data_IF_196547848988
#
_entry.id   IF_196547848988
#
_cell.length_a   1.000
_cell.length_b   1.000
_cell.length_c   1.000
_cell.angle_alpha   90.00
_cell.angle_beta   90.00
_cell.angle_gamma   90.00
#
_symmetry.space_group_name_H-M   'P 1'
#
loop_
_entity.id
_entity.type
_entity.pdbx_description
1 polymer ?
#
# COMPACT_ATOMS: atom_id res chain seq x y z
N UNK A 1 29.48 47.79 63.06
CA UNK A 1 30.02 46.35 62.77
C UNK A 1 30.63 45.37 61.57
N UNK A 2 31.76 45.70 61.08
CA UNK A 2 32.81 44.96 61.34
C UNK A 2 32.07 43.83 60.28
N UNK A 3 32.57 43.37 59.36
CA UNK A 3 33.93 43.45 58.60
C UNK A 3 33.89 42.06 57.36
N UNK A 4 34.89 42.36 55.97
CA UNK A 4 35.04 41.89 55.18
C UNK A 4 34.73 40.47 54.63
N UNK A 5 34.63 40.29 53.24
CA UNK A 5 35.63 40.07 52.07
C UNK A 5 35.29 38.55 51.82
N UNK A 6 35.44 38.37 50.43
CA UNK A 6 36.04 38.54 49.28
C UNK A 6 35.71 37.58 47.97
N UNK A 7 36.25 38.00 47.15
CA UNK A 7 35.99 37.68 45.45
C UNK A 7 36.71 36.29 45.05
N UNK A 8 36.13 35.10 44.36
CA UNK A 8 36.55 34.02 44.12
C UNK A 8 36.38 33.26 42.73
N UNK A 9 36.91 33.56 41.46
CA UNK A 9 35.97 33.08 40.18
C UNK A 9 36.58 31.59 39.97
N UNK A 10 36.56 30.74 39.60
CA UNK A 10 36.47 29.12 39.28
C UNK A 10 35.60 28.81 37.84
N UNK A 11 35.40 29.09 36.51
CA UNK A 11 35.20 28.43 35.23
C UNK A 11 35.30 26.81 35.71
N UNK A 12 34.67 26.08 35.26
CA UNK A 12 34.50 24.60 35.30
C UNK A 12 33.61 24.16 34.23
N UNK A 13 33.61 23.68 32.73
CA UNK A 13 33.06 23.43 31.84
C UNK A 13 33.11 21.85 32.07
N UNK A 14 31.66 21.41 32.32
CA UNK A 14 31.23 19.99 31.83
C UNK A 14 29.97 20.36 31.55
N UNK A 15 29.54 19.66 30.17
CA UNK A 15 28.96 19.72 28.87
C UNK A 15 27.49 19.16 28.90
N UNK A 16 26.98 19.81 28.93
CA UNK A 16 25.54 19.77 28.03
C UNK A 16 24.95 19.21 27.27
N UNK A 17 25.65 17.78 27.42
CA UNK A 17 25.15 16.92 26.41
C UNK A 17 23.87 16.67 26.30
N UNK A 18 23.31 17.64 25.11
CA UNK A 18 21.34 17.88 24.87
C UNK A 18 21.26 16.41 24.68
N UNK A 19 20.39 15.26 25.46
CA UNK A 19 20.22 14.39 24.84
C UNK A 19 19.15 14.70 23.64
N UNK A 20 19.54 13.88 22.94
CA UNK A 20 18.19 13.97 21.77
C UNK A 20 17.42 13.57 22.51
N UNK A 21 16.54 14.41 22.79
CA UNK A 21 14.92 13.82 22.84
C UNK A 21 14.30 13.32 22.15
N UNK A 22 14.29 12.43 21.29
CA UNK A 22 13.27 11.86 20.84
C UNK A 22 12.02 12.74 20.99
N UNK A 23 11.60 13.48 20.91
CA UNK A 23 10.44 14.31 20.75
C UNK A 23 9.33 13.24 20.15
N UNK A 24 8.43 12.70 21.47
CA UNK A 24 7.20 11.86 21.58
C UNK A 24 6.86 12.84 20.46
N UNK A 25 6.45 12.63 19.09
CA UNK A 25 5.37 12.89 18.16
C UNK A 25 4.40 12.79 18.49
N UNK A 26 3.66 13.55 19.31
CA UNK A 26 2.71 13.82 19.80
C UNK A 26 1.78 14.79 18.59
N UNK A 27 1.15 13.50 17.98
CA UNK A 27 0.09 13.65 16.96
C UNK A 27 0.03 15.00 16.59
N UNK A 28 1.18 14.91 15.39
CA UNK A 28 0.49 15.84 13.79
C UNK A 28 -1.00 15.81 13.78
N UNK A 29 -1.45 16.83 13.76
CA UNK A 29 -3.10 16.50 13.46
C UNK A 29 -3.62 15.92 12.48
N UNK A 30 -2.49 15.37 11.37
CA UNK A 30 -2.72 14.85 10.28
C UNK A 30 -2.11 13.64 10.33
N UNK A 31 -1.52 13.01 10.94
CA UNK A 31 -0.67 11.41 11.87
C UNK A 31 -2.11 10.52 11.90
N UNK A 32 -2.28 9.53 11.16
CA UNK A 32 -3.15 8.43 11.61
C UNK A 32 -2.50 6.94 11.53
N UNK A 33 -3.02 5.78 12.53
CA UNK A 33 -2.40 4.17 11.66
C UNK A 33 -3.54 4.32 9.99
N UNK A 34 -2.25 3.97 9.46
CA UNK A 34 -2.98 3.93 7.58
C UNK A 34 -2.87 2.49 8.08
N UNK A 35 -3.95 1.93 6.87
CA UNK A 35 -3.59 1.16 6.38
C UNK A 35 -2.41 0.59 5.27
N UNK A 36 -1.54 0.01 5.19
CA UNK A 36 -0.49 -0.16 4.26
C UNK A 36 -0.34 -1.09 3.85
N UNK A 37 -0.95 -2.22 4.01
CA UNK A 37 -0.47 -4.09 3.62
C UNK A 37 -2.13 -4.24 4.03
N UNK A 38 -2.51 -5.86 3.43
CA UNK A 38 -3.09 -6.99 3.61
C UNK A 38 -2.40 -8.16 3.14
N UNK A 39 -2.37 -8.78 4.14
CA UNK A 39 -1.80 -10.14 3.83
C UNK A 39 -2.72 -11.42 3.66
N UNK A 40 -3.16 -12.04 2.80
CA UNK A 40 -3.64 -13.37 2.80
C UNK A 40 -2.80 -14.38 3.13
N UNK A 41 -2.80 -15.03 4.13
CA UNK A 41 -2.42 -16.18 4.87
C UNK A 41 -2.78 -17.58 3.85
N UNK A 42 -1.58 -18.48 3.20
CA UNK A 42 -1.31 -19.46 2.28
C UNK A 42 -2.79 -20.50 3.00
N UNK A 43 -3.62 -21.14 2.71
CA UNK A 43 -4.54 -21.82 2.87
C UNK A 43 -3.59 -23.59 3.24
N UNK A 44 -4.15 -24.10 4.57
CA UNK A 44 -3.48 -24.94 4.54
C UNK A 44 -3.71 -26.44 3.36
N UNK A 45 -2.70 -26.68 3.07
CA UNK A 45 -2.55 -27.96 2.36
C UNK A 45 -3.93 -29.64 3.20
N UNK A 46 -4.45 -29.88 1.88
CA UNK A 46 -5.52 -30.83 3.15
C UNK A 46 -4.64 -31.95 3.28
N UNK A 47 -4.40 -32.67 3.89
CA UNK A 47 -3.96 -33.78 4.41
C UNK A 47 -5.03 -35.05 4.65
N UNK A 48 -4.69 -36.05 4.15
CA UNK A 48 -6.05 -36.85 4.69
C UNK A 48 -5.40 -37.73 5.81
N UNK A 49 -6.78 -37.15 6.43
CA UNK A 49 -7.14 -37.88 8.14
C UNK A 49 -8.80 -37.95 8.49
N UNK A 50 -8.83 -38.17 9.91
CA UNK A 50 -10.05 -38.24 10.16
C UNK A 50 -10.84 -37.49 9.91
N UNK A 51 -10.64 -36.03 9.26
CA UNK A 51 -11.39 -35.34 9.01
C UNK A 51 -11.11 -34.34 7.54
N UNK A 52 -11.58 -34.25 6.91
CA UNK A 52 -11.57 -33.19 5.74
C UNK A 52 -11.67 -32.22 5.61
N UNK A 53 -11.11 -31.27 5.88
CA UNK A 53 -11.24 -29.70 5.63
C UNK A 53 -10.48 -29.02 4.62
N UNK A 54 -12.04 -28.45 3.81
CA UNK A 54 -11.85 -26.94 2.85
C UNK A 54 -11.97 -25.90 3.21
N UNK A 55 -10.96 -25.54 2.36
CA UNK A 55 -10.95 -23.78 2.37
C UNK A 55 -11.46 -23.04 1.45
N UNK A 56 -11.78 -21.85 1.31
CA UNK A 56 -12.00 -21.26 0.33
C UNK A 56 -11.88 -19.71 0.53
N UNK A 57 -10.85 -18.66 -0.03
CA UNK A 57 -10.53 -17.62 0.60
C UNK A 57 -11.19 -16.19 -0.66
N UNK A 58 -12.48 -15.82 -0.67
CA UNK A 58 -12.44 -14.67 -2.11
C UNK A 58 -12.95 -13.07 -1.26
N UNK A 59 -12.12 -12.02 -1.75
CA UNK A 59 -12.25 -10.99 -0.88
C UNK A 59 -11.91 -11.03 0.78
N UNK A 60 -13.21 -10.42 1.27
CA UNK A 60 -13.04 -10.59 2.77
C UNK A 60 -13.80 -11.39 3.24
N UNK A 61 -14.52 -12.95 2.03
CA UNK A 61 -15.15 -14.23 2.28
C UNK A 61 -14.16 -15.34 2.84
N UNK A 62 -14.49 -15.89 4.06
CA UNK A 62 -13.33 -17.36 4.08
C UNK A 62 -14.65 -18.41 4.38
N UNK A 63 -15.22 -19.17 3.48
CA UNK A 63 -15.40 -20.43 3.55
C UNK A 63 -14.84 -21.36 4.05
N UNK A 64 -15.58 -22.33 5.00
CA UNK A 64 -15.13 -23.19 5.60
C UNK A 64 -15.77 -24.53 5.69
N UNK A 65 -15.43 -25.48 5.21
CA UNK A 65 -15.89 -26.90 5.78
C UNK A 65 -14.78 -28.20 6.26
N UNK A 66 -15.91 -28.66 7.44
CA UNK A 66 -15.68 -29.72 7.78
C UNK A 66 -16.66 -31.26 7.51
N UNK A 67 -15.67 -32.18 7.05
CA UNK A 67 -16.43 -33.47 6.78
C UNK A 67 -15.40 -34.57 7.48
N UNK A 68 -16.25 -35.44 7.83
CA UNK A 68 -16.03 -36.87 8.40
C UNK A 68 -16.05 -37.71 7.24
N UNK A 69 -14.80 -38.60 6.46
CA UNK A 69 -15.24 -39.49 5.42
C UNK A 69 -15.77 -40.85 6.10
N UNK A 70 -16.76 -41.39 5.87
CA UNK A 70 -17.37 -42.43 6.09
C UNK A 70 -16.56 -43.43 6.45
N UNK A 71 -16.22 -44.12 7.59
CA UNK A 71 -15.44 -45.76 7.51
C UNK A 71 -14.35 -45.76 7.91
N UNK A 72 -13.60 -44.55 8.54
CA UNK A 72 -11.86 -44.95 8.51
C UNK A 72 -11.63 -44.66 10.59
N UNK A 73 -12.16 -45.04 11.76
CA UNK A 73 -11.93 -45.03 12.66
C UNK A 73 -11.96 -46.62 13.66
N UNK A 74 -11.14 -46.52 14.54
CA UNK A 74 -11.24 -47.90 15.35
C UNK A 74 -12.07 -48.37 16.38
N UNK A 75 -13.55 -47.15 16.30
CA UNK A 75 -14.13 -47.09 17.56
C UNK A 75 -15.38 -47.26 16.23
N UNK A 76 -15.40 -48.11 15.29
CA UNK A 76 -16.81 -48.04 14.09
C UNK A 76 -18.10 -47.99 14.43
N UNK A 77 -18.41 -48.34 15.61
CA UNK A 77 -19.84 -48.90 15.64
C UNK A 77 -21.16 -47.63 16.41
N UNK A 78 -20.21 -46.52 16.65
CA UNK A 78 -21.54 -45.26 17.10
C UNK A 78 -21.38 -44.59 16.19
N UNK A 79 -20.07 -44.38 15.54
CA UNK A 79 -19.86 -42.59 14.73
C UNK A 79 -20.37 -42.71 13.72
N UNK A 80 -20.51 -44.19 12.98
CA UNK A 80 -21.12 -44.18 11.22
C UNK A 80 -22.31 -43.78 10.85
N UNK A 81 -23.57 -43.79 12.06
CA UNK A 81 -24.69 -43.29 11.63
C UNK A 81 -24.96 -42.01 11.69
N UNK A 82 -23.68 -41.22 12.33
CA UNK A 82 -23.86 -40.00 12.52
C UNK A 82 -22.72 -38.92 11.95
N UNK A 83 -21.97 -38.90 10.83
CA UNK A 83 -20.91 -38.25 10.34
C UNK A 83 -20.37 -36.81 10.51
N UNK A 84 -20.07 -36.25 10.51
CA UNK A 84 -19.89 -34.49 10.68
C UNK A 84 -20.18 -34.05 9.79
N UNK A 85 -20.73 -32.98 9.35
CA UNK A 85 -20.86 -31.90 8.27
C UNK A 85 -21.18 -30.30 8.52
N UNK A 86 -20.15 -30.07 9.23
CA UNK A 86 -19.29 -28.51 9.44
C UNK A 86 -19.51 -27.98 8.11
N UNK A 87 -20.24 -26.46 7.76
CA UNK A 87 -19.53 -25.62 7.08
C UNK A 87 -20.73 -24.98 7.07
N UNK A 88 -19.67 -23.35 7.12
CA UNK A 88 -19.88 -22.03 6.91
C UNK A 88 -19.11 -20.99 6.19
N UNK A 89 -19.67 -19.67 5.96
CA UNK A 89 -19.01 -18.76 5.39
C UNK A 89 -18.85 -17.25 6.08
N UNK A 90 -17.85 -16.61 6.31
CA UNK A 90 -17.69 -15.75 7.33
C UNK A 90 -17.16 -14.55 6.20
N UNK A 91 -18.30 -13.42 6.59
CA UNK A 91 -17.77 -12.27 5.47
C UNK A 91 -17.48 -11.34 6.20
N UNK A 92 -16.42 -10.27 6.08
CA UNK A 92 -16.38 -9.26 6.93
C UNK A 92 -16.31 -7.94 6.12
N UNK A 93 -16.65 -6.63 6.52
CA UNK A 93 -16.39 -5.31 6.19
C UNK A 93 -15.22 -4.93 6.11
N UNK A 94 -15.01 -3.93 5.18
CA UNK A 94 -13.24 -3.83 4.82
C UNK A 94 -12.90 -2.32 6.00
N UNK A 95 -12.00 -3.29 6.73
CA UNK A 95 -11.50 -1.98 7.76
C UNK A 95 -11.40 -0.71 7.39
N UNK A 96 -11.49 0.60 8.69
CA UNK A 96 -11.08 1.73 7.68
C UNK A 96 -9.63 1.80 7.54
N UNK A 97 -9.58 2.36 6.07
CA UNK A 97 -8.39 3.53 5.75
C UNK A 97 -7.39 4.24 6.69
N UNK A 98 -7.44 4.27 7.05
CA UNK A 98 -7.28 5.66 8.35
C UNK A 98 -8.23 5.78 9.70
N UNK A 99 -7.37 5.21 10.46
CA UNK A 99 -7.91 5.39 11.79
C UNK A 99 -6.72 6.27 12.83
N UNK A 100 -7.44 7.64 13.49
CA UNK A 100 -7.02 8.20 14.14
C UNK A 100 -6.57 7.47 15.60
N UNK A 101 -5.52 8.02 16.50
CA UNK A 101 -5.28 7.46 17.48
C UNK A 101 -6.31 7.85 18.32
N UNK A 102 -6.60 5.85 19.37
CA UNK A 102 -7.99 6.41 20.07
C UNK A 102 -9.60 6.02 19.64
N UNK A 103 -9.04 5.84 18.40
CA UNK A 103 -10.50 5.65 17.34
C UNK A 103 -10.61 3.89 17.88
N UNK A 104 -12.41 3.61 17.80
CA UNK A 104 -12.64 2.68 17.83
C UNK A 104 -13.21 2.21 16.52
N UNK A 105 -12.91 1.05 15.91
CA UNK A 105 -12.86 0.59 15.20
C UNK A 105 -14.16 -0.69 15.15
N UNK A 106 -14.91 -0.38 14.26
CA UNK A 106 -16.14 -1.55 14.25
C UNK A 106 -16.51 -2.42 13.18
N UNK A 107 -16.39 -3.01 12.92
CA UNK A 107 -16.49 -4.33 11.54
C UNK A 107 -17.71 -5.09 11.65
N UNK A 108 -18.64 -5.31 11.05
CA UNK A 108 -19.73 -5.95 10.70
C UNK A 108 -19.44 -7.41 10.08
N UNK A 109 -19.55 -8.87 11.05
CA UNK A 109 -18.89 -10.08 10.54
C UNK A 109 -20.26 -10.35 10.28
N UNK A 110 -20.03 -10.90 9.14
CA UNK A 110 -21.48 -12.41 8.64
C UNK A 110 -20.96 -13.56 9.07
N UNK A 111 -21.97 -14.59 9.46
CA UNK A 111 -21.77 -15.81 9.32
C UNK A 111 -23.07 -16.14 8.48
N UNK A 112 -22.70 -16.82 7.51
CA UNK A 112 -23.57 -17.84 6.43
C UNK A 112 -23.36 -19.21 7.10
N UNK A 113 -24.36 -19.35 8.08
CA UNK A 113 -24.62 -21.23 8.53
C UNK A 113 -25.11 -21.87 7.33
N UNK A 114 -24.20 -22.97 6.22
CA UNK A 114 -24.64 -23.60 5.55
C UNK A 114 -25.38 -25.06 5.94
N UNK A 115 -24.16 -25.28 7.04
CA UNK A 115 -24.64 -26.34 7.81
C UNK A 115 -24.13 -26.26 9.42
N UNK A 116 -24.19 -27.18 10.04
CA UNK A 116 -23.79 -27.19 11.50
C UNK A 116 -24.36 -28.69 12.02
N UNK A 117 -23.59 -29.66 11.53
CA UNK A 117 -23.64 -30.72 11.85
C UNK A 117 -22.13 -31.39 12.40
N UNK A 118 -22.54 -31.39 13.66
CA UNK A 118 -21.37 -31.78 14.37
C UNK A 118 -21.09 -33.35 14.56
N UNK A 119 -21.82 -34.22 14.18
CA UNK A 119 -22.13 -35.54 14.43
C UNK A 119 -22.06 -35.94 16.60
N UNK A 120 -21.00 -36.45 16.64
CA UNK A 120 -20.51 -36.95 18.04
C UNK A 120 -19.49 -36.33 18.36
N UNK A 121 -18.86 -35.32 17.58
CA UNK A 121 -17.64 -34.87 17.86
C UNK A 121 -17.51 -33.55 17.87
N UNK A 122 -16.66 -33.06 18.63
CA UNK A 122 -16.80 -31.76 19.48
C UNK A 122 -16.49 -30.35 18.91
N UNK A 123 -16.98 -30.93 17.55
CA UNK A 123 -16.40 -29.34 16.51
C UNK A 123 -16.72 -28.26 16.76
N UNK A 124 -15.75 -27.06 16.61
CA UNK A 124 -16.42 -25.81 15.89
C UNK A 124 -15.55 -24.86 15.31
N UNK A 125 -16.28 -23.70 14.33
CA UNK A 125 -15.90 -22.94 14.02
C UNK A 125 -15.70 -21.93 14.91
N UNK A 126 -14.46 -21.30 15.37
CA UNK A 126 -13.68 -19.78 16.23
C UNK A 126 -13.77 -18.72 15.31
N UNK A 127 -14.28 -18.17 14.55
CA UNK A 127 -13.95 -17.00 14.06
C UNK A 127 -13.19 -15.73 15.13
N UNK A 128 -12.29 -15.09 14.35
CA UNK A 128 -11.38 -14.42 15.43
C UNK A 128 -11.45 -12.81 14.80
N UNK A 129 -11.17 -12.11 15.42
CA UNK A 129 -11.11 -10.51 14.88
C UNK A 129 -10.12 -9.86 16.08
N UNK A 130 -8.78 -9.35 15.57
CA UNK A 130 -8.14 -8.85 16.99
C UNK A 130 -6.72 -7.97 16.28
N UNK A 131 -6.26 -7.20 17.47
CA UNK A 131 -5.40 -6.07 17.25
C UNK A 131 -4.20 -6.49 17.91
N UNK A 132 -2.88 -6.55 17.36
CA UNK A 132 -2.01 -7.11 17.88
C UNK A 132 -0.74 -6.51 16.97
N UNK A 133 0.50 -6.98 17.39
CA UNK A 133 1.62 -6.75 16.52
C UNK A 133 1.93 -7.12 15.23
N UNK A 134 2.58 -6.67 14.20
CA UNK A 134 2.41 -6.43 13.08
C UNK A 134 3.10 -7.99 12.48
N UNK A 135 4.25 -7.88 13.22
CA UNK A 135 5.15 -8.98 13.14
C UNK A 135 4.36 -10.74 13.31
N UNK A 136 3.47 -11.33 13.76
CA UNK A 136 2.93 -12.42 14.07
C UNK A 136 2.36 -12.83 12.79
N UNK A 137 2.44 -13.97 12.84
CA UNK A 137 1.67 -15.21 11.88
C UNK A 137 0.10 -15.48 12.85
N UNK A 138 -0.63 -16.08 12.09
CA UNK A 138 -1.89 -16.57 12.26
C UNK A 138 -1.50 -17.91 13.22
N UNK A 139 -2.47 -17.45 14.72
CA UNK A 139 -2.78 -18.47 15.84
C UNK A 139 -1.88 -17.93 16.54
N UNK A 140 -0.93 -16.97 16.73
CA UNK A 140 0.47 -16.48 17.59
C UNK A 140 -0.40 -14.99 18.06
N UNK A 141 -0.12 -15.00 19.36
CA UNK A 141 -0.55 -13.56 20.00
C UNK A 141 0.25 -12.91 20.97
N UNK A 142 0.51 -11.77 20.97
CA UNK A 142 1.01 -11.42 22.40
C UNK A 142 -0.03 -10.76 23.15
N UNK A 143 1.08 -10.55 24.61
CA UNK A 143 0.36 -10.07 26.25
C UNK A 143 -0.48 -8.94 25.46
N UNK A 144 -0.07 -8.54 24.40
CA UNK A 144 -0.50 -7.19 24.39
C UNK A 144 -1.83 -6.97 23.24
N UNK A 145 -2.49 -7.97 22.50
CA UNK A 145 -3.60 -8.25 21.96
C UNK A 145 -5.13 -7.83 22.70
N UNK A 146 -5.36 -6.97 21.47
CA UNK A 146 -6.65 -6.33 21.80
C UNK A 146 -7.88 -7.44 21.19
N UNK A 147 -9.25 -7.33 22.22
CA UNK A 147 -10.05 -8.64 21.39
C UNK A 147 -11.22 -7.30 21.64
N UNK A 148 -12.04 -7.84 20.30
CA UNK A 148 -13.13 -7.10 20.21
C UNK A 148 -14.11 -7.14 21.48
N UNK A 149 -15.19 -6.12 21.53
CA UNK A 149 -16.36 -6.36 22.07
C UNK A 149 -17.43 -7.10 21.35
N UNK A 150 -18.05 -8.06 21.42
CA UNK A 150 -19.11 -8.51 20.04
C UNK A 150 -20.33 -8.57 20.57
N UNK A 151 -21.25 -7.77 19.31
CA UNK A 151 -22.94 -7.03 19.72
C UNK A 151 -23.42 -8.06 18.77
N UNK A 152 -24.42 -8.91 19.06
CA UNK A 152 -25.51 -9.74 17.90
C UNK A 152 -26.31 -8.14 17.61
N UNK A 153 -27.23 -8.75 16.69
CA UNK A 153 -28.43 -7.64 16.67
C UNK A 153 -29.35 -7.12 16.99
N UNK A 154 -29.81 -8.52 18.08
CA UNK A 154 -30.34 -7.97 19.00
C UNK A 154 -29.95 -7.36 20.20
N UNK A 155 -28.12 -7.20 20.37
CA UNK A 155 -28.00 -6.11 21.31
C UNK A 155 -27.13 -7.00 22.38
N UNK A 156 -27.42 -8.16 22.20
CA UNK A 156 -26.51 -8.89 23.16
C UNK A 156 -25.19 -8.97 22.96
N UNK A 157 -24.76 -8.67 24.07
CA UNK A 157 -22.87 -9.09 23.62
C UNK A 157 -22.56 -10.98 23.57
N UNK A 158 -21.55 -10.51 22.72
CA UNK A 158 -21.04 -12.22 22.51
C UNK A 158 -19.97 -12.51 22.86
N UNK A 159 -19.74 -13.63 23.80
CA UNK A 159 -18.47 -14.28 24.24
C UNK A 159 -18.01 -15.61 23.63
N UNK A 160 -18.21 -16.00 22.97
CA UNK A 160 -18.17 -16.91 22.05
C UNK A 160 -18.46 -16.80 20.47
N UNK A 161 -18.09 -16.11 20.13
CA UNK A 161 -19.39 -16.05 18.44
C UNK A 161 -18.35 -16.98 17.78
N UNK A 162 -19.17 -18.03 16.78
CA UNK A 162 -18.67 -18.69 16.40
C UNK A 162 -20.01 -19.64 16.03
N UNK A 163 -19.66 -21.21 15.00
CA UNK A 163 -20.46 -22.50 14.94
C UNK A 163 -20.00 -23.69 15.84
N UNK A 164 -21.03 -24.32 16.41
CA UNK A 164 -21.15 -25.83 17.46
C UNK A 164 -20.46 -25.44 18.49
N UNK A 165 -19.51 -26.35 19.12
CA UNK A 165 -19.46 -27.11 20.29
C UNK A 165 -18.83 -25.47 21.29
N UNK A 166 -19.14 -25.32 22.67
CA UNK A 166 -19.08 -24.21 23.23
C UNK A 166 -19.21 -22.79 22.47
N UNK A 167 -19.79 -22.74 21.75
CA UNK A 167 -20.16 -21.15 21.17
C UNK A 167 -21.66 -20.58 21.55
N UNK A 168 -21.61 -19.58 21.51
CA UNK A 168 -23.07 -18.61 21.59
C UNK A 168 -23.94 -19.30 20.93
N UNK A 169 -25.19 -18.70 21.79
CA UNK A 169 -26.82 -19.76 21.55
C UNK A 169 -26.96 -19.18 19.74
N UNK A 170 -26.93 -17.72 19.73
CA UNK A 170 -27.43 -16.23 18.75
C UNK A 170 -26.53 -17.01 17.53
N UNK A 171 -24.76 -17.06 17.66
CA UNK A 171 -24.02 -18.01 16.48
C UNK A 171 -23.95 -19.19 15.88
N UNK A 172 -25.51 -20.11 16.47
CA UNK A 172 -25.59 -21.24 15.91
C UNK A 172 -26.48 -21.34 14.71
N UNK A 173 -26.72 -20.53 14.24
CA UNK A 173 -27.32 -20.01 12.90
C UNK A 173 -26.91 -18.89 12.10
N UNK A 174 -27.31 -18.78 10.85
CA UNK A 174 -27.07 -17.31 9.86
C UNK A 174 -27.10 -16.02 10.79
N UNK A 175 -26.15 -15.38 11.23
CA UNK A 175 -26.12 -14.15 11.57
C UNK A 175 -25.42 -13.18 11.72
N UNK A 176 -25.34 -11.77 12.24
CA UNK A 176 -24.38 -10.70 11.68
C UNK A 176 -23.59 -10.22 13.05
N UNK A 177 -22.73 -10.05 13.73
CA UNK A 177 -22.40 -9.37 14.94
C UNK A 177 -21.80 -8.05 14.20
N UNK A 178 -21.63 -6.99 15.45
CA UNK A 178 -20.67 -5.82 14.90
C UNK A 178 -19.78 -6.28 16.57
N UNK A 179 -18.45 -6.17 15.82
CA UNK A 179 -16.74 -6.46 16.11
C UNK A 179 -15.93 -4.98 16.37
N UNK A 180 -16.01 -4.73 17.69
CA UNK A 180 -15.49 -3.25 18.31
C UNK A 180 -14.38 -3.35 18.98
N UNK A 181 -13.47 -2.76 18.37
CA UNK A 181 -11.79 -2.62 19.37
C UNK A 181 -11.65 -1.30 18.88
N UNK A 182 -10.93 -1.05 20.21
CA UNK A 182 -9.97 0.28 20.00
C UNK A 182 -8.80 0.30 19.56
N UNK A 183 -8.09 1.25 18.73
CA UNK A 183 -6.87 1.46 18.23
C UNK A 183 -6.42 2.31 19.48
N UNK A 184 -5.39 1.75 19.95
CA UNK A 184 -5.03 2.29 21.74
C UNK A 184 -3.64 3.14 20.96
N UNK A 185 -3.70 4.69 21.24
CA UNK A 185 -2.57 5.57 21.23
C UNK A 185 -2.44 6.10 19.84
N UNK A 186 -1.51 7.22 19.51
CA UNK A 186 -0.43 7.54 18.68
C UNK A 186 0.87 6.49 18.93
N UNK A 187 1.21 5.99 17.50
CA UNK A 187 2.17 5.65 17.82
C UNK A 187 3.60 6.09 17.81
N UNK A 188 4.43 5.54 17.27
CA UNK A 188 6.01 6.74 16.76
C UNK A 188 5.66 6.67 15.23
N UNK A 189 6.78 7.10 14.42
CA UNK A 189 6.39 7.37 13.51
C UNK A 189 7.07 6.01 12.99
N UNK A 190 6.22 5.38 11.20
CA UNK A 190 6.81 3.59 11.28
C UNK A 190 5.77 2.76 12.20
N UNK A 191 5.86 2.73 13.34
CA UNK A 191 5.33 2.05 14.03
C UNK A 191 3.63 0.95 13.24
N UNK A 192 4.24 -0.16 13.39
CA UNK A 192 3.26 -1.08 13.23
C UNK A 192 2.04 -1.72 13.67
N UNK A 193 1.16 -2.08 13.64
CA UNK A 193 -0.14 -3.30 13.87
C UNK A 193 -0.51 -3.74 12.71
N UNK A 194 -1.11 -4.84 13.56
CA UNK A 194 -2.21 -5.60 12.39
C UNK A 194 -3.30 -5.50 12.87
N UNK A 195 -4.76 -5.68 11.98
CA UNK A 195 -5.82 -6.55 12.82
C UNK A 195 -5.82 -7.99 11.83
N UNK A 196 -6.34 -9.24 12.73
CA UNK A 196 -6.53 -9.97 12.08
C UNK A 196 -7.41 -11.05 12.25
N UNK A 197 -7.95 -11.25 11.12
CA UNK A 197 -9.41 -11.94 10.68
C UNK A 197 -9.47 -13.54 10.21
N UNK A 198 -9.74 -14.15 10.92
CA UNK A 198 -9.82 -15.44 10.48
C UNK A 198 -10.71 -16.50 11.16
N UNK A 199 -10.66 -17.78 10.79
CA UNK A 199 -11.54 -18.83 11.22
C UNK A 199 -10.44 -19.92 11.65
N UNK A 200 -10.46 -19.98 13.28
CA UNK A 200 -10.13 -21.41 13.83
C UNK A 200 -10.75 -22.59 13.89
N UNK A 201 -10.83 -24.00 13.32
CA UNK A 201 -11.30 -24.95 12.78
C UNK A 201 -10.56 -25.83 13.57
N UNK A 202 -9.51 -26.03 14.03
CA UNK A 202 -8.23 -27.22 14.49
C UNK A 202 -7.13 -26.07 13.56
N UNK A 203 -7.13 -25.32 12.76
CA UNK A 203 -6.39 -24.86 11.56
C UNK A 203 -6.78 -23.34 11.74
N UNK A 204 -5.79 -22.39 11.36
CA UNK A 204 -6.22 -21.13 11.70
C UNK A 204 -5.91 -20.87 10.10
N UNK A 205 -6.69 -20.50 9.17
CA UNK A 205 -7.31 -19.76 8.07
C UNK A 205 -7.39 -17.95 8.16
N UNK A 206 -7.00 -17.06 7.20
CA UNK A 206 -7.04 -15.81 7.68
C UNK A 206 -6.68 -14.72 6.92
N UNK A 207 -6.72 -13.67 7.11
CA UNK A 207 -5.61 -12.46 6.55
C UNK A 207 -5.36 -11.41 7.83
N UNK A 208 -4.16 -10.97 7.22
CA UNK A 208 -3.69 -9.76 8.55
C UNK A 208 -4.08 -8.25 7.80
N UNK A 209 -3.93 -7.12 8.38
CA UNK A 209 -4.35 -5.71 7.87
C UNK A 209 -3.51 -5.00 8.61
N UNK A 210 -2.41 -4.47 7.62
CA UNK A 210 -1.41 -4.12 8.27
C UNK A 210 -1.00 -2.64 8.70
N UNK A 211 -1.28 -1.81 9.36
CA UNK A 211 -1.47 -0.46 9.65
C UNK A 211 -0.25 0.06 9.89
N UNK A 212 0.43 1.18 9.53
CA UNK A 212 1.65 2.09 9.78
C UNK A 212 1.01 3.60 10.45
N UNK A 213 1.95 4.04 11.60
CA UNK A 213 1.47 5.19 12.05
C UNK A 213 2.44 6.10 11.32
N UNK A 214 1.52 6.68 10.34
CA UNK A 214 2.13 8.02 9.56
C UNK A 214 1.15 8.94 9.37
N UNK A 215 1.58 9.68 8.15
CA UNK A 215 0.98 11.41 7.76
C UNK A 215 -0.48 11.07 6.54
N UNK A 216 -1.14 10.61 7.20
CA UNK A 216 -2.67 10.67 6.69
C UNK A 216 -2.56 11.51 5.39
N UNK A 217 -2.02 12.89 5.62
CA UNK A 217 -2.03 14.05 4.27
C UNK A 217 -1.37 13.73 3.42
N UNK A 218 -0.24 12.38 3.57
CA UNK A 218 0.16 12.20 2.11
C UNK A 218 -0.41 11.01 1.84
N UNK A 219 -1.56 10.39 2.07
CA UNK A 219 -2.34 9.22 1.47
C UNK A 219 -2.78 9.75 0.02
N UNK A 220 -3.34 8.88 -1.06
CA UNK A 220 -4.13 8.71 -2.39
C UNK A 220 -5.30 8.86 -1.94
N UNK A 221 -5.37 10.21 -1.58
CA UNK A 221 -7.24 10.50 -1.61
C UNK A 221 -7.64 9.74 -3.42
N UNK A 222 -8.92 9.34 -2.99
CA UNK A 222 -9.52 8.45 -4.22
C UNK A 222 -10.08 10.06 -4.92
N UNK A 223 -9.27 10.36 -6.14
CA UNK A 223 -9.27 11.56 -6.51
C UNK A 223 -8.39 11.18 -8.43
N UNK A 224 -9.14 12.11 -9.19
CA UNK A 224 -8.79 11.67 -10.21
C UNK A 224 -8.65 13.28 -10.76
N UNK A 225 -7.06 13.62 -10.86
CA UNK A 225 -7.28 15.34 -11.24
C UNK A 225 -6.59 15.41 -12.52
N UNK A 226 -6.54 15.84 -13.24
CA UNK A 226 -5.84 16.35 -14.82
C UNK A 226 -4.43 17.07 -14.80
N UNK A 227 -3.32 16.49 -15.42
CA UNK A 227 -2.17 17.70 -15.22
C UNK A 227 -2.01 17.76 -16.77
N UNK A 228 -1.22 18.87 -17.33
CA UNK A 228 -1.01 19.22 -18.59
C UNK A 228 -0.54 17.77 -19.56
N UNK A 229 0.10 16.83 -19.09
CA UNK A 229 0.40 15.97 -20.07
C UNK A 229 -0.85 14.50 -20.04
N UNK A 230 -1.96 14.48 -19.36
CA UNK A 230 -2.51 13.70 -18.60
C UNK A 230 -3.40 13.81 -17.52
N UNK A 231 -3.77 12.37 -17.00
CA UNK A 231 -4.82 12.06 -15.58
C UNK A 231 -3.89 11.08 -14.97
N UNK A 232 -3.48 12.62 -13.41
CA UNK A 232 -3.45 11.64 -12.29
C UNK A 232 -4.31 10.88 -11.45
N UNK A 233 -4.38 9.47 -11.41
CA UNK A 233 -5.56 9.01 -10.59
C UNK A 233 -4.88 8.66 -9.23
N UNK A 234 -5.54 8.50 -8.46
CA UNK A 234 -5.28 8.45 -6.76
C UNK A 234 -6.30 7.25 -6.00
N UNK A 235 -6.19 6.20 -5.10
CA UNK A 235 -7.15 5.36 -4.81
C UNK A 235 -6.76 4.70 -3.53
N UNK A 236 -7.32 4.77 -2.37
CA UNK A 236 -7.10 4.46 -1.64
C UNK A 236 -6.91 2.77 -1.53
N UNK A 237 -5.82 2.06 -0.70
CA UNK A 237 -5.35 0.87 -0.94
C UNK A 237 -6.80 -0.30 -0.86
N UNK A 238 -6.52 -1.27 -1.12
CA UNK A 238 -7.35 -2.12 -1.02
C UNK A 238 -6.79 -3.55 -1.35
N UNK A 239 -7.96 -4.82 -0.42
CA UNK A 239 -7.31 -6.22 -0.92
C UNK A 239 -6.90 -6.40 -1.88
N UNK A 240 -5.85 -7.51 -2.06
CA UNK A 240 -5.15 -7.87 -3.25
C UNK A 240 -3.80 -8.15 -3.92
N UNK A 241 -3.47 -8.20 -4.86
CA UNK A 241 -1.69 -8.64 -5.32
C UNK A 241 -1.40 -7.08 -5.96
N UNK A 242 -2.59 -6.40 -6.16
CA UNK A 242 -2.26 -4.68 -6.39
C UNK A 242 -3.54 -4.48 -7.20
N UNK A 243 -3.35 -3.72 -8.35
CA UNK A 243 -4.54 -2.90 -9.31
C UNK A 243 -3.92 -3.24 -10.37
N UNK A 244 -5.58 -3.37 -11.00
CA UNK A 244 -6.11 -2.76 -12.69
C UNK A 244 -6.14 -1.93 -12.44
N UNK A 245 -6.07 -0.54 -13.63
CA UNK A 245 -6.56 0.96 -13.89
C UNK A 245 -7.63 0.50 -15.22
N UNK A 246 -8.83 0.69 -15.51
CA UNK A 246 -9.42 0.39 -16.75
C UNK A 246 -9.91 2.13 -16.93
N UNK A 247 -9.76 2.21 -18.72
CA UNK A 247 -10.19 3.83 -18.66
C UNK A 247 -11.35 3.74 -20.22
N UNK A 248 -12.42 4.27 -19.78
CA UNK A 248 -13.19 4.67 -20.83
C UNK A 248 -13.70 5.97 -21.09
N UNK A 249 -14.21 6.00 -22.67
CA UNK A 249 -14.70 7.37 -22.90
C UNK A 249 -16.36 7.11 -23.16
N UNK A 250 -16.56 6.14 -22.33
CA UNK A 250 -18.43 5.88 -22.47
C UNK A 250 -18.57 5.94 -20.69
N UNK A 251 -19.31 6.06 -20.33
CA UNK A 251 -19.73 6.34 -19.07
C UNK A 251 -20.60 4.92 -18.79
N UNK A 252 -20.07 4.46 -17.65
CA UNK A 252 -20.85 2.80 -16.95
C UNK A 252 -19.94 1.54 -18.04
N UNK A 253 -19.17 1.84 -18.96
CA UNK A 253 -18.04 1.05 -19.51
C UNK A 253 -17.22 0.66 -18.83
N UNK A 254 -16.56 -0.48 -18.78
CA UNK A 254 -14.72 -0.35 -18.42
C UNK A 254 -14.07 0.22 -18.71
N UNK A 255 -14.22 -0.29 -20.39
CA UNK A 255 -13.13 0.06 -21.06
C UNK A 255 -12.08 -0.51 -21.37
N UNK A 256 -10.59 -0.04 -21.54
CA UNK A 256 -9.31 -0.72 -21.79
C UNK A 256 -8.49 -1.03 -20.76
N UNK A 257 -7.86 -1.31 -20.53
CA UNK A 257 -6.93 -1.67 -19.26
C UNK A 257 -5.78 -0.75 -20.06
N UNK A 258 -5.15 0.20 -19.13
CA UNK A 258 -4.24 1.02 -19.22
C UNK A 258 -2.99 0.53 -18.28
N UNK A 259 -2.79 -0.16 -17.43
CA UNK A 259 -1.82 -0.57 -16.74
C UNK A 259 -1.29 -2.30 -17.73
N UNK A 260 -0.34 -2.80 -17.90
CA UNK A 260 0.18 -3.57 -18.95
C UNK A 260 0.26 -4.99 -17.67
N UNK A 261 0.60 -4.24 -16.64
CA UNK A 261 0.54 -5.39 -15.15
C UNK A 261 -0.35 -4.92 -14.03
N UNK A 262 -0.37 -5.71 -13.20
CA UNK A 262 -0.79 -5.46 -12.15
C UNK A 262 0.09 -4.39 -11.28
N UNK A 263 -0.32 -3.38 -10.84
CA UNK A 263 0.65 -2.07 -10.17
C UNK A 263 0.20 -2.11 -8.65
N UNK A 264 1.25 -2.21 -7.96
CA UNK A 264 0.86 -1.96 -5.74
C UNK A 264 0.76 -0.83 -5.64
N UNK A 265 1.17 0.12 -6.34
CA UNK A 265 0.70 1.58 -6.26
C UNK A 265 -0.22 2.17 -6.26
N UNK A 266 -1.04 2.65 -5.09
CA UNK A 266 -2.15 2.87 -5.31
C UNK A 266 -2.91 4.45 -5.66
N UNK A 267 -1.94 4.50 -7.08
CA UNK A 267 -1.66 5.83 -7.63
C UNK A 267 -0.83 5.24 -9.08
N UNK A 268 -1.51 5.79 -10.32
CA UNK A 268 -1.01 5.65 -11.82
C UNK A 268 -1.27 7.41 -12.38
N UNK A 269 -0.68 7.35 -13.64
CA UNK A 269 -0.42 8.74 -14.25
C UNK A 269 -1.19 8.11 -15.76
N UNK A 270 -1.93 8.14 -16.32
CA UNK A 270 -2.29 8.22 -17.81
C UNK A 270 -1.95 9.09 -18.56
N UNK A 271 -1.08 9.02 -19.62
CA UNK A 271 -0.26 9.88 -20.36
C UNK A 271 -0.83 9.61 -21.56
N UNK A 272 -1.14 8.44 -22.00
CA UNK A 272 -2.28 7.91 -23.32
C UNK A 272 -3.64 8.77 -23.19
N UNK A 273 -3.55 9.58 -23.26
CA UNK A 273 -5.22 10.38 -23.09
C UNK A 273 -5.43 11.21 -24.11
N UNK A 274 -6.62 11.04 -25.04
CA UNK A 274 -6.53 12.73 -25.79
C UNK A 274 -6.84 13.98 -25.03
N UNK A 275 -6.31 14.92 -25.74
CA UNK A 275 -6.88 16.31 -25.37
C UNK A 275 -8.41 16.31 -25.05
N UNK A 276 -8.77 17.64 -24.10
CA UNK A 276 -10.53 18.09 -23.96
C UNK A 276 -11.00 16.67 -23.88
N UNK A 277 -11.12 15.78 -23.79
CA UNK A 277 -11.77 13.88 -23.28
C UNK A 277 -11.98 14.20 -22.25
N UNK A 278 -13.06 13.49 -21.59
CA UNK A 278 -14.17 12.90 -21.02
C UNK A 278 -13.46 11.56 -20.28
N UNK A 279 -12.78 10.95 -19.49
CA UNK A 279 -12.34 9.88 -19.31
C UNK A 279 -13.73 9.39 -18.17
N UNK A 280 -14.12 8.24 -18.45
CA UNK A 280 -14.46 7.29 -16.94
C UNK A 280 -13.41 5.86 -16.37
N UNK A 281 -12.46 5.85 -15.41
CA UNK A 281 -11.53 5.46 -15.21
C UNK A 281 -12.35 4.23 -14.18
N UNK A 282 -11.75 2.75 -13.90
CA UNK A 282 -12.27 1.91 -12.73
C UNK A 282 -11.37 1.69 -12.00
N UNK A 283 -11.13 1.56 -10.78
CA UNK A 283 -9.19 0.16 -10.05
C UNK A 283 -10.77 -0.52 -9.78
N UNK A 284 -9.75 -1.86 -9.90
CA UNK A 284 -10.38 -3.47 -9.56
C UNK A 284 -8.70 -3.61 -9.02
N UNK A 285 -8.95 -4.60 -7.82
CA UNK A 285 -8.20 -5.39 -7.50
C UNK A 285 -7.38 -6.67 -7.88
N UNK A 286 -6.62 -7.08 -8.03
CA UNK A 286 -6.35 -7.87 -8.39
C UNK A 286 -6.05 -9.05 -7.11
N UNK A 287 -7.02 -10.38 -7.67
CA UNK A 287 -7.45 -11.31 -6.10
C UNK A 287 -6.16 -12.39 -6.46
N UNK A 288 -6.14 -12.88 -7.63
CA UNK A 288 -5.18 -14.05 -8.05
C UNK A 288 -4.86 -13.23 -9.59
N UNK A 289 -3.08 -13.65 -9.57
CA UNK A 289 -2.41 -13.37 -11.09
C UNK A 289 -2.99 -15.21 -12.11
N UNK A 290 -2.57 -14.17 -13.33
CA UNK A 290 -2.68 -15.20 -14.15
C UNK A 290 -1.69 -16.00 -14.44
N UNK A 291 -1.64 -17.31 -14.91
CA UNK A 291 -1.15 -18.66 -14.99
C UNK A 291 -1.29 -18.93 -16.66
N UNK A 292 -1.07 -18.46 -17.75
CA UNK A 292 -1.46 -18.41 -18.99
C UNK A 292 -0.70 -19.62 -19.64
N UNK A 293 0.14 -20.55 -18.72
CA UNK A 293 0.59 -21.64 -19.29
C UNK A 293 -0.69 -22.52 -18.79
N UNK A 294 -1.45 -22.34 -17.96
CA UNK A 294 -1.86 -23.47 -16.87
C UNK A 294 -3.65 -22.68 -17.56
N UNK A 295 -3.46 -22.18 -18.14
CA UNK A 295 -4.88 -21.26 -18.72
C UNK A 295 -6.11 -21.08 -17.49
N UNK A 296 -4.83 -20.51 -16.74
CA UNK A 296 -5.64 -19.51 -16.06
C UNK A 296 -5.49 -18.20 -16.17
N UNK A 297 -6.63 -17.20 -16.31
CA UNK A 297 -6.74 -16.63 -16.71
C UNK A 297 -6.43 -15.01 -14.53
N UNK A 298 -6.49 -14.04 -14.76
CA UNK A 298 -6.04 -13.37 -14.27
C UNK A 298 -7.57 -12.63 -13.36
N UNK A 299 -7.82 -12.93 -11.68
CA UNK A 299 -9.10 -12.65 -10.94
C UNK A 299 -8.83 -11.58 -10.57
N UNK A 300 -9.60 -10.67 -11.11
CA UNK A 300 -10.09 -9.15 -10.49
C UNK A 300 -11.43 -9.43 -9.58
N UNK A 301 -11.44 -8.05 -8.24
CA UNK A 301 -12.10 -8.06 -7.43
C UNK A 301 -13.23 -7.33 -8.03
N UNK A 302 -14.32 -6.39 -7.25
CA UNK A 302 -15.25 -5.88 -7.43
C UNK A 302 -14.44 -4.21 -7.34
N UNK A 303 -15.09 -3.73 -8.08
CA UNK A 303 -14.73 -2.25 -8.07
C UNK A 303 -14.25 -1.04 -7.07
N UNK A 304 -13.24 -0.84 -6.81
CA UNK A 304 -12.77 -0.28 -5.31
C UNK A 304 -13.20 1.64 -5.67
N UNK A 305 -12.71 2.05 -6.83
CA UNK A 305 -12.51 3.12 -7.01
C UNK A 305 -13.27 3.53 -8.62
N UNK A 306 -14.19 4.55 -8.89
CA UNK A 306 -14.09 5.40 -9.90
C UNK A 306 -14.39 6.63 -10.08
N UNK A 307 -13.68 7.21 -11.51
CA UNK A 307 -13.53 8.61 -11.65
C UNK A 307 -13.93 8.73 -12.60
N UNK A 308 -14.33 10.41 -13.24
CA UNK A 308 -15.09 10.78 -13.95
C UNK A 308 -13.74 12.25 -14.10
N UNK A 309 -12.76 12.06 -15.64
CA UNK A 309 -12.25 13.38 -15.14
C UNK A 309 -12.00 13.97 -16.71
N UNK A 310 -12.00 15.14 -16.76
CA UNK A 310 -11.69 16.01 -18.42
C UNK A 310 -10.19 16.09 -18.47
N UNK A 311 -9.38 16.18 -19.40
CA UNK A 311 -8.26 16.02 -19.60
C UNK A 311 -8.43 17.46 -20.18
N UNK A 312 -6.78 18.27 -20.43
CA UNK A 312 -6.41 19.63 -20.57
C UNK A 312 -6.38 19.32 -22.52
N UNK A 313 -5.86 20.81 -23.06
CA UNK A 313 -6.12 20.54 -23.91
C UNK A 313 -4.65 20.71 -24.54
N UNK A 314 -3.69 20.66 -23.78
CA UNK A 314 -2.05 20.53 -23.91
C UNK A 314 -1.82 18.86 -23.84
N UNK A 315 -2.48 18.01 -24.17
CA UNK A 315 -2.29 16.91 -24.05
C UNK A 315 -1.84 16.46 -25.49
N UNK A 316 -0.19 16.15 -26.00
CA UNK A 316 0.14 15.90 -26.85
C UNK A 316 -0.26 15.33 -27.95
N UNK A 317 -0.25 15.13 -29.31
CA UNK A 317 -1.06 14.28 -30.33
C UNK A 317 -0.91 12.88 -30.58
N UNK A 318 -1.95 12.41 -30.16
CA UNK A 318 -1.84 10.77 -29.84
C UNK A 318 -1.37 10.15 -31.28
N UNK A 319 0.32 10.45 -31.71
CA UNK A 319 0.59 9.38 -33.08
C UNK A 319 1.62 8.16 -31.85
N UNK A 320 2.40 8.66 -30.86
CA UNK A 320 3.10 7.65 -30.43
C UNK A 320 3.10 7.28 -28.66
N UNK A 321 3.18 5.97 -28.60
CA UNK A 321 2.69 5.52 -27.18
C UNK A 321 4.17 6.23 -26.51
N UNK A 322 3.18 6.79 -25.22
CA UNK A 322 4.03 7.67 -24.35
C UNK A 322 4.58 6.57 -23.28
N UNK A 323 5.58 6.80 -22.58
CA UNK A 323 6.22 6.58 -21.14
C UNK A 323 5.97 7.64 -19.85
N UNK A 324 5.72 7.23 -18.33
CA UNK A 324 5.92 8.00 -17.74
C UNK A 324 6.57 7.68 -16.34
N UNK A 325 7.63 8.78 -16.07
CA UNK A 325 8.50 8.65 -14.47
C UNK A 325 7.05 9.54 -13.80
N UNK A 326 7.63 9.08 -12.40
CA UNK A 326 6.48 9.93 -11.32
C UNK A 326 7.17 9.74 -10.04
N UNK A 327 7.56 10.75 -9.49
CA UNK A 327 8.79 11.41 -8.46
C UNK A 327 8.08 12.14 -7.44
N UNK A 328 7.94 11.75 -6.19
CA UNK A 328 7.50 12.52 -5.15
C UNK A 328 8.49 12.92 -4.81
N UNK A 329 7.98 14.27 -3.59
CA UNK A 329 9.37 14.85 -2.69
C UNK A 329 9.77 14.02 -1.88
N UNK A 330 10.75 13.78 -1.29
CA UNK A 330 11.46 13.22 -0.06
C UNK A 330 10.91 11.41 -0.22
N UNK A 331 10.09 11.30 -1.41
CA UNK A 331 10.37 9.83 -1.34
C UNK A 331 11.46 8.85 -2.33
N UNK A 332 11.85 7.68 -1.47
CA UNK A 332 13.24 7.40 -2.38
C UNK A 332 12.40 6.51 -3.72
N UNK A 333 11.26 6.25 -3.11
CA UNK A 333 11.04 5.53 -4.75
C UNK A 333 10.04 6.49 -5.96
N UNK A 334 10.72 5.59 -7.01
CA UNK A 334 9.99 6.60 -8.39
C UNK A 334 9.11 5.33 -8.99
N UNK A 335 8.00 5.59 -9.46
CA UNK A 335 7.10 4.91 -10.30
C UNK A 335 6.94 5.28 -12.24
N UNK A 336 7.67 4.17 -12.76
CA UNK A 336 7.92 3.94 -14.15
C UNK A 336 7.02 3.28 -14.75
N UNK A 337 6.00 3.73 -15.57
CA UNK A 337 4.73 2.90 -16.27
C UNK A 337 4.00 2.48 -15.08
N UNK A 338 4.25 3.01 -13.95
CA UNK A 338 3.21 2.42 -13.01
C UNK A 338 4.18 1.16 -11.73
N UNK A 339 5.62 0.78 -12.30
CA UNK A 339 5.86 -0.14 -11.50
C UNK A 339 6.98 0.99 -10.35
N UNK A 340 6.80 0.45 -9.26
CA UNK A 340 7.65 0.99 -7.95
C UNK A 340 8.99 0.00 -8.52
N UNK A 341 10.02 1.49 -8.60
CA UNK A 341 11.45 1.55 -8.34
C UNK A 341 12.32 1.98 -7.64
N UNK A 342 13.07 2.25 -7.13
CA UNK A 342 13.81 2.80 -5.68
C UNK A 342 14.97 3.35 -6.71
N UNK A 343 14.87 4.86 -6.48
CA UNK A 343 15.56 5.98 -7.26
C UNK A 343 17.23 5.54 -6.71
N UNK A 344 17.52 5.00 -6.25
CA UNK A 344 19.41 4.35 -5.47
C UNK A 344 18.56 3.28 -4.80
N UNK A 345 18.88 2.22 -5.23
CA UNK A 345 18.35 0.61 -5.05
C UNK A 345 19.36 0.56 -3.62
N UNK A 346 19.16 0.14 -2.24
CA UNK A 346 20.15 -0.07 -1.07
C UNK A 346 20.29 1.35 -0.24
N UNK A 347 19.92 2.71 -0.85
CA UNK A 347 20.87 4.06 -0.58
C UNK A 347 19.42 5.11 0.15
N UNK A 348 18.53 4.97 0.24
CA UNK A 348 16.98 5.51 -0.14
C UNK A 348 17.21 7.09 0.05
N UNK A 349 18.28 7.27 -1.63
CA UNK A 349 18.19 8.71 -1.96
C UNK A 349 16.59 9.25 -2.18
N UNK A 350 16.41 10.15 -1.98
CA UNK A 350 15.13 11.20 -2.13
C UNK A 350 15.67 12.14 -3.08
N UNK A 351 14.07 12.34 -3.84
CA UNK A 351 14.47 14.06 -4.74
C UNK A 351 14.31 15.15 -3.33
N UNK A 352 15.23 16.47 -4.19
CA UNK A 352 15.24 17.19 -3.29
C UNK A 352 14.96 18.22 -4.06
N UNK A 353 14.81 19.46 -2.40
CA UNK A 353 14.25 20.90 -3.40
C UNK A 353 15.54 21.97 -3.08
N UNK A 354 15.78 22.49 -3.94
CA UNK A 354 17.06 22.82 -3.30
C UNK A 354 17.16 24.53 -4.33
N UNK A 355 17.32 25.53 -3.57
CA UNK A 355 17.37 26.89 -4.76
C UNK A 355 15.30 26.99 -4.91
N UNK A 356 14.95 26.42 -4.72
CA UNK A 356 13.32 26.72 -5.13
C UNK A 356 13.05 25.75 -6.61
N UNK A 357 14.00 24.56 -7.03
CA UNK A 357 14.01 23.70 -7.74
C UNK A 357 13.58 22.69 -7.16
N UNK A 358 13.10 21.41 -8.14
CA UNK A 358 13.34 20.39 -8.22
C UNK A 358 14.31 19.47 -8.37
N UNK A 359 15.54 19.10 -7.46
CA UNK A 359 16.44 18.11 -7.77
C UNK A 359 16.22 16.47 -7.91
N UNK A 360 17.01 15.91 -8.40
CA UNK A 360 17.12 14.62 -8.70
C UNK A 360 18.50 13.67 -9.25
N UNK A 361 18.83 12.65 -8.18
CA UNK A 361 19.77 11.99 -8.74
C UNK A 361 19.35 11.24 -10.12
N UNK A 362 20.46 11.92 -11.08
CA UNK A 362 19.73 12.28 -12.32
C UNK A 362 20.07 11.03 -13.66
N UNK A 363 20.14 9.82 -12.64
CA UNK A 363 21.39 8.35 -13.32
C UNK A 363 19.54 7.72 -13.17
N UNK A 364 19.08 7.47 -12.24
CA UNK A 364 17.35 6.97 -12.17
C UNK A 364 16.69 7.07 -13.21
N UNK A 365 16.26 8.23 -13.78
CA UNK A 365 15.90 8.68 -14.72
C UNK A 365 16.45 8.68 -16.16
N UNK A 366 17.14 9.20 -16.11
CA UNK A 366 18.00 8.87 -17.62
C UNK A 366 18.10 7.15 -17.83
N UNK A 367 18.45 6.50 -16.75
CA UNK A 367 17.89 4.48 -17.19
C UNK A 367 17.07 4.21 -17.20
N UNK A 368 15.86 4.85 -16.94
CA UNK A 368 14.64 4.60 -16.46
C UNK A 368 13.90 4.77 -18.57
N UNK A 369 14.56 5.44 -19.00
CA UNK A 369 14.02 6.20 -20.30
C UNK A 369 15.32 5.26 -21.42
N UNK A 370 16.35 4.60 -21.00
CA UNK A 370 17.02 3.61 -22.16
C UNK A 370 17.85 5.03 -22.41
N UNK A 371 18.76 5.70 -21.49
CA UNK A 371 19.61 6.58 -21.80
C UNK A 371 20.65 6.03 -21.59
N UNK A 372 21.78 6.86 -21.27
CA UNK A 372 22.86 6.30 -20.65
C UNK A 372 23.73 8.00 -19.46
N UNK A 373 24.70 7.63 -18.75
CA UNK A 373 25.12 8.59 -17.87
C UNK A 373 26.71 8.10 -17.67
N UNK A 374 27.22 9.40 -18.17
CA UNK A 374 28.45 9.48 -17.90
C UNK A 374 29.01 10.27 -16.99
N UNK A 375 30.43 10.04 -16.24
CA UNK A 375 30.50 11.04 -15.25
C UNK A 375 32.22 10.71 -15.11
N UNK A 376 32.78 12.14 -15.33
CA UNK A 376 34.15 12.34 -15.31
C UNK A 376 34.21 13.37 -14.22
N UNK A 377 35.00 12.69 -13.27
CA UNK A 377 35.70 13.32 -11.90
C UNK A 377 36.50 14.52 -11.71
N UNK A 378 37.48 14.72 -13.06
CA UNK A 378 38.46 15.48 -13.06
C UNK A 378 38.01 16.85 -13.58
N UNK A 379 36.94 16.87 -14.86
CA UNK A 379 36.05 17.67 -14.77
C UNK A 379 35.27 18.31 -14.12
N UNK A 380 34.25 16.99 -13.30
CA UNK A 380 33.54 17.40 -12.56
C UNK A 380 32.00 17.41 -13.59
N UNK A 381 32.12 17.07 -14.80
CA UNK A 381 31.56 16.39 -15.99
C UNK A 381 30.29 15.53 -15.74
N UNK A 382 28.70 15.25 -16.18
CA UNK A 382 28.04 14.78 -16.42
C UNK A 382 27.65 14.93 -17.75
N UNK A 383 27.45 13.84 -18.60
CA UNK A 383 27.30 13.60 -19.78
C UNK A 383 25.81 13.30 -19.70
N UNK A 384 24.38 13.34 -20.14
CA UNK A 384 23.39 11.97 -20.56
C UNK A 384 23.24 11.89 -21.74
N UNK A 385 23.10 11.08 -22.20
CA UNK A 385 22.61 10.80 -23.64
C UNK A 385 21.23 9.53 -23.22
N UNK A 386 19.66 10.27 -23.66
CA UNK A 386 18.64 9.55 -23.94
C UNK A 386 17.84 10.32 -25.22
N UNK A 387 17.21 9.80 -25.93
CA UNK A 387 16.07 9.95 -26.67
C UNK A 387 16.77 11.15 -27.95
N UNK A 388 17.75 10.64 -28.65
CA UNK A 388 18.80 11.37 -29.61
C UNK A 388 19.36 12.40 -29.36
N UNK A 389 19.72 12.82 -27.82
CA UNK A 389 20.34 13.63 -27.37
C UNK A 389 20.90 13.39 -26.41
N UNK A 390 22.08 14.53 -26.40
CA UNK A 390 23.70 14.32 -25.42
C UNK A 390 23.25 15.92 -24.96
N UNK A 391 23.07 15.78 -23.43
CA UNK A 391 23.17 16.96 -22.48
C UNK A 391 24.47 16.71 -21.85
N UNK A 392 25.32 17.63 -21.41
CA UNK A 392 26.49 17.90 -20.81
C UNK A 392 26.43 19.18 -20.13
N UNK A 393 26.95 18.75 -18.47
CA UNK A 393 26.63 19.75 -17.57
C UNK A 393 27.86 19.47 -16.44
N UNK A 394 27.73 20.82 -15.77
CA UNK A 394 29.38 20.88 -14.86
C UNK A 394 28.92 20.67 -13.32
N UNK A 395 29.38 20.14 -12.57
CA UNK A 395 29.22 20.39 -11.19
C UNK A 395 29.30 21.95 -10.43
N UNK A 396 28.24 22.56 -10.03
CA UNK A 396 28.67 24.11 -9.64
C UNK A 396 28.46 25.34 -10.82
N UNK A 397 28.42 24.59 -11.94
CA UNK A 397 28.49 25.81 -13.12
C UNK A 397 26.95 25.84 -13.80
N UNK A 398 26.75 26.79 -14.10
CA UNK A 398 25.37 26.92 -14.93
C UNK A 398 25.32 26.98 -16.12
N UNK A 399 26.29 26.94 -16.60
CA UNK A 399 26.73 26.77 -18.48
C UNK A 399 26.72 24.85 -18.56
N UNK A 400 25.73 24.87 -19.48
CA UNK A 400 25.55 23.67 -20.28
C UNK A 400 25.84 22.99 -21.98
N UNK A 401 26.00 22.09 -22.19
CA UNK A 401 25.62 21.77 -23.86
C UNK A 401 25.16 21.23 -24.62
N UNK A 402 23.97 21.18 -24.93
CA UNK A 402 22.44 20.16 -25.80
C UNK A 402 23.30 19.97 -27.23
N UNK A 403 23.54 19.10 -27.77
CA UNK A 403 24.42 18.30 -29.06
C UNK A 403 25.41 19.35 -28.87
N UNK A 404 26.09 20.00 -28.58
CA UNK A 404 27.42 20.98 -28.79
C UNK A 404 27.23 22.18 -28.77
N UNK A 405 25.86 22.50 -28.87
CA UNK A 405 25.31 24.38 -28.21
C UNK A 405 25.25 24.20 -27.14
N UNK A 406 25.95 25.45 -26.67
CA UNK A 406 26.09 26.11 -25.45
C UNK A 406 24.71 26.58 -24.70
N UNK A 407 23.85 26.22 -23.67
CA UNK A 407 22.63 26.90 -23.01
C UNK A 407 23.20 26.48 -21.71
N UNK A 408 22.26 27.52 -20.37
CA UNK A 408 22.72 28.30 -19.30
C UNK A 408 21.12 27.12 -18.80
N UNK A 409 21.21 26.91 -17.58
CA UNK A 409 20.47 26.95 -16.55
C UNK A 409 20.16 27.79 -15.47
N UNK A 410 19.21 27.47 -14.89
CA UNK A 410 19.25 28.71 -13.64
C UNK A 410 19.34 28.21 -11.89
N UNK A 411 19.94 26.63 -12.07
CA UNK A 411 20.35 26.03 -11.02
C UNK A 411 21.35 24.93 -11.18
N UNK A 412 22.80 25.22 -10.55
CA UNK A 412 23.41 23.88 -11.09
C UNK A 412 23.45 22.96 -10.41
N UNK A 413 24.24 22.02 -10.79
CA UNK A 413 23.77 20.78 -10.55
C UNK A 413 24.76 20.77 -9.24
N UNK A 414 24.38 19.45 -8.20
CA UNK A 414 25.19 19.95 -6.79
C UNK A 414 25.37 18.93 -6.88
N UNK A 415 26.68 18.40 -5.23
CA UNK A 415 26.69 16.50 -5.11
C UNK A 415 26.60 17.03 -3.60
N UNK A 416 25.52 15.83 -3.12
CA UNK A 416 24.78 15.75 -1.81
C UNK A 416 24.91 14.23 -1.33
N UNK A 417 25.71 14.05 -0.14
CA UNK A 417 25.72 12.11 -0.09
C UNK A 417 26.40 11.66 -0.92
N UNK A 418 27.21 12.41 -2.15
CA UNK A 418 27.91 11.43 -3.10
C UNK A 418 27.04 10.87 -4.13
N UNK A 419 26.08 11.71 -4.27
CA UNK A 419 24.74 11.47 -5.20
C UNK A 419 25.22 13.54 -6.25
N UNK A 420 24.97 13.16 -7.49
CA UNK A 420 25.00 14.23 -8.54
C UNK A 420 23.56 14.32 -8.77
N UNK A 421 22.88 15.55 -7.99
CA UNK A 421 21.80 16.12 -8.25
C UNK A 421 21.45 17.02 -9.06
N UNK A 422 20.46 17.12 -9.90
CA UNK A 422 20.41 18.08 -11.13
C UNK A 422 18.90 18.93 -11.14
N UNK A 423 18.43 19.99 -11.80
CA UNK A 423 17.18 20.18 -11.88
C UNK A 423 16.30 19.30 -12.65
N UNK A 424 15.50 18.61 -12.30
CA UNK A 424 14.89 17.62 -13.12
C UNK A 424 14.50 18.04 -14.51
N UNK A 425 13.47 19.40 -14.21
CA UNK A 425 12.59 20.07 -15.57
C UNK A 425 13.98 20.14 -16.66
N UNK A 426 14.70 21.04 -16.50
CA UNK A 426 15.65 21.12 -17.52
C UNK A 426 16.95 20.02 -17.86
N UNK A 427 17.33 18.79 -17.19
CA UNK A 427 17.81 18.30 -17.39
C UNK A 427 16.53 17.16 -18.29
N UNK A 428 15.80 16.66 -18.29
CA UNK A 428 14.55 15.68 -18.81
C UNK A 428 14.02 16.55 -20.13
N UNK A 429 13.70 18.22 -19.85
CA UNK A 429 13.10 18.50 -20.84
C UNK A 429 14.01 18.39 -22.48
N UNK A 430 15.62 18.84 -21.73
CA UNK A 430 16.42 18.89 -23.00
C UNK A 430 17.37 17.44 -23.64
N UNK A 431 16.70 16.24 -22.87
CA UNK A 431 16.60 14.87 -23.15
C UNK A 431 15.04 15.21 -24.24
N UNK A 432 14.62 15.69 -24.80
CA UNK A 432 13.07 15.56 -25.39
C UNK A 432 12.02 14.92 -24.72
N UNK A 433 11.84 14.99 -23.37
CA UNK A 433 11.01 14.85 -22.73
C UNK A 433 10.09 16.11 -22.28
N UNK A 434 9.00 15.92 -21.28
CA UNK A 434 8.31 16.55 -20.64
C UNK A 434 8.02 16.30 -19.54
N UNK A 435 7.61 17.98 -18.58
CA UNK A 435 7.90 17.21 -16.90
C UNK A 435 7.04 18.31 -16.88
N UNK A 436 5.90 17.70 -16.04
CA UNK A 436 4.94 18.63 -15.08
C UNK A 436 5.40 18.36 -13.90
N UNK A 437 4.57 19.46 -12.85
CA UNK A 437 4.34 19.34 -11.75
C UNK A 437 3.13 19.15 -10.44
N UNK A 438 2.77 18.92 -9.97
CA UNK A 438 1.82 17.89 -9.32
C UNK A 438 1.94 18.77 -8.20
N UNK A 439 1.28 19.88 -7.86
CA UNK A 439 1.51 20.62 -6.18
C UNK A 439 0.72 19.77 -4.75
N UNK A 440 -0.59 19.13 -5.58
CA UNK A 440 -1.50 18.57 -4.27
C UNK A 440 -0.83 17.66 -4.22
N UNK A 441 0.76 16.83 -4.79
CA UNK A 441 1.15 15.77 -4.01
C UNK A 441 2.24 15.79 -4.48
N UNK A 442 2.99 16.97 -4.35
CA UNK A 442 4.15 17.06 -4.48
C UNK A 442 5.06 16.25 -5.54
N UNK A 443 4.32 15.80 -6.68
CA UNK A 443 4.65 14.71 -7.69
C UNK A 443 5.58 15.67 -8.91
N UNK A 444 6.74 15.16 -9.80
CA UNK A 444 7.12 15.59 -10.56
C UNK A 444 7.14 14.49 -11.84
N UNK A 445 5.79 14.38 -13.20
CA UNK A 445 5.79 13.94 -13.97
C UNK A 445 6.42 13.80 -14.87
N UNK A 446 7.30 12.77 -15.40
CA UNK A 446 8.24 13.14 -16.80
C UNK A 446 7.53 12.36 -17.77
N UNK A 447 7.51 12.48 -18.80
CA UNK A 447 6.40 12.25 -19.84
C UNK A 447 7.35 11.66 -21.12
N UNK A 448 7.30 10.65 -21.28
CA UNK A 448 8.78 10.44 -22.97
C UNK A 448 7.72 9.47 -23.94
N UNK A 449 7.95 10.26 -25.19
CA UNK A 449 7.10 9.09 -26.40
C UNK A 449 8.01 8.26 -26.40
N UNK A 450 8.08 6.96 -27.21
CA UNK A 450 9.11 5.68 -27.50
C UNK A 450 9.41 6.13 -29.13
#
# INVERSE_FOLDING_TARGET
MKRISIFLAILMLLGISSPFSNEAVAANENYAWVLVERYVFPLPEMKPGHYTHTYNMTGNTIEVQITTPYGLGAYASADYNNPANMHAKYTWSEPPQVIKANQAVTINFDQEVISNKNGNYGLSFSPFFHLDSADLDLGYATSSKVIPKVVYPNGVEGKNFGLGSYKDAESQKTTTAKMTLNFSGAGTAGAKKALFFGVYDGNNVGVKYVYEWKDASKLPVNSADPFMYGVRIMWQPASGLGYRVFRSEVMGELGVSVTDFYIENTSFADVNVKPNTTYYYTVKPVISEAKPLENVDEKLGEAIATFTVKTGNDVGSNTKFKHFILLKMGDPNMSVDGIVKEIDPGRGTVVAMISNRTMVPIRAIVEAMDGTVGWDGNTQKITLNARGNKVEMWIGKLDIKVNGVNKKMDVAPVIKNGRTYVPVRFSAENLNCKVDWINSTQEAVIVYEE
#
